data_IF_313343353509
#
_entry.id   IF_313343353509
#
_cell.length_a   1.000
_cell.length_b   1.000
_cell.length_c   1.000
_cell.angle_alpha   90.00
_cell.angle_beta   90.00
_cell.angle_gamma   90.00
#
_symmetry.space_group_name_H-M   'P 1'
#
loop_
_entity.id
_entity.type
_entity.pdbx_description
1 polymer ?
#
# COMPACT_ATOMS: atom_id res chain seq x y z
N UNK A 1 4.35 -18.18 9.65
CA UNK A 1 3.92 -17.01 8.45
C UNK A 1 3.83 -16.08 9.14
N UNK A 2 4.41 -15.20 8.29
CA UNK A 2 4.50 -13.66 8.81
C UNK A 2 3.48 -12.35 8.86
N UNK A 3 3.09 -11.85 9.72
CA UNK A 3 1.90 -10.83 9.18
C UNK A 3 1.94 -10.80 7.85
N UNK A 4 3.25 -10.09 7.03
CA UNK A 4 3.96 -9.96 6.09
C UNK A 4 3.43 -10.67 4.94
N UNK A 5 3.26 -12.12 5.42
CA UNK A 5 2.66 -13.14 4.28
C UNK A 5 1.67 -13.39 4.73
N UNK A 6 0.61 -13.38 5.11
CA UNK A 6 -0.54 -12.86 5.51
C UNK A 6 -1.53 -11.67 4.76
N UNK A 7 -0.80 -10.38 4.62
CA UNK A 7 -1.20 -9.41 4.12
C UNK A 7 -1.18 -9.17 2.36
N UNK A 8 -0.02 -10.38 2.13
CA UNK A 8 -0.04 -10.73 0.88
C UNK A 8 -0.97 -11.86 -0.10
N UNK A 9 -0.84 -13.16 1.35
CA UNK A 9 -2.69 -14.04 0.94
C UNK A 9 -3.84 -12.86 1.00
N UNK A 10 -3.80 -12.07 1.65
CA UNK A 10 -4.83 -11.15 1.53
C UNK A 10 -5.33 -10.46 0.14
N UNK A 11 -4.28 -9.61 -0.35
CA UNK A 11 -4.03 -8.83 -1.20
C UNK A 11 -4.07 -9.99 -2.57
N UNK A 12 -3.72 -10.67 -2.56
CA UNK A 12 -3.80 -11.69 -3.74
C UNK A 12 -5.17 -12.25 -3.99
N UNK A 13 -5.78 -12.94 -3.07
CA UNK A 13 -7.23 -13.20 -2.72
C UNK A 13 -8.33 -11.90 -3.03
N UNK A 14 -7.57 -10.91 -3.45
CA UNK A 14 -8.08 -9.13 -4.16
C UNK A 14 -8.87 -8.41 -2.35
N UNK A 15 -8.52 -8.50 -1.24
CA UNK A 15 -8.93 -8.67 -0.22
C UNK A 15 -8.10 -7.33 0.57
N UNK A 16 -8.31 -6.23 0.47
CA UNK A 16 -7.76 -4.96 0.93
C UNK A 16 -8.21 -4.68 2.54
N UNK A 17 -6.78 -4.80 3.52
CA UNK A 17 -7.58 -4.36 4.62
C UNK A 17 -6.76 -3.76 5.34
N UNK A 18 -7.48 -2.31 5.89
CA UNK A 18 -7.29 -1.04 6.50
C UNK A 18 -7.52 -0.98 7.72
N UNK A 19 -6.89 0.43 8.75
CA UNK A 19 -6.94 -0.05 10.01
C UNK A 19 -7.82 1.32 10.35
N UNK A 20 -8.97 1.22 10.71
CA UNK A 20 -9.88 2.05 11.17
C UNK A 20 -9.95 2.24 12.56
N UNK A 21 -9.28 1.86 13.54
CA UNK A 21 -8.74 2.12 14.94
C UNK A 21 -8.08 1.36 15.63
N UNK A 22 -7.03 1.33 16.72
CA UNK A 22 -6.40 0.77 17.65
C UNK A 22 -6.73 -0.71 17.78
N UNK A 23 -7.82 -1.08 17.50
CA UNK A 23 -8.40 -2.58 17.51
C UNK A 23 -9.40 -3.20 16.11
N UNK A 24 -9.55 -2.48 15.00
CA UNK A 24 -10.53 -2.57 14.34
C UNK A 24 -10.37 -2.32 12.88
N UNK A 25 -10.41 -3.37 11.76
CA UNK A 25 -9.82 -3.86 10.68
C UNK A 25 -11.29 -3.48 9.52
N UNK A 26 -11.36 -2.92 8.76
CA UNK A 26 -11.91 -2.83 7.69
C UNK A 26 -11.46 -3.72 6.66
N UNK A 27 -12.02 -4.57 5.82
CA UNK A 27 -11.68 -5.46 4.82
C UNK A 27 -12.40 -5.30 3.59
N UNK A 28 -12.05 -4.70 2.45
CA UNK A 28 -12.92 -4.35 1.20
C UNK A 28 -12.49 -5.24 0.32
N UNK A 29 -12.94 -5.91 -1.05
CA UNK A 29 -14.42 -5.82 -0.72
C UNK A 29 -14.94 -7.09 -0.05
N UNK A 30 -16.24 -6.86 0.76
CA UNK A 30 -17.17 -8.00 1.30
C UNK A 30 -16.97 -9.08 0.46
N UNK A 31 -17.41 -9.14 -0.73
CA UNK A 31 -17.30 -10.32 -1.01
C UNK A 31 -16.64 -10.59 -1.64
N UNK A 32 -15.27 -10.59 -1.53
CA UNK A 32 -13.84 -11.33 -1.36
C UNK A 32 -13.80 -11.76 -0.01
N UNK A 33 -14.87 -11.87 0.87
CA UNK A 33 -14.02 -12.24 2.01
C UNK A 33 -14.48 -13.95 2.29
N UNK A 34 -13.82 -14.68 2.29
CA UNK A 34 -14.78 -16.15 2.49
C UNK A 34 -14.57 -15.92 3.62
N UNK A 35 -15.28 -17.17 4.12
CA UNK A 35 -15.23 -17.66 5.92
C UNK A 35 -13.34 -17.95 6.28
N UNK A 36 -13.16 -18.80 5.35
CA UNK A 36 -11.65 -18.93 6.02
C UNK A 36 -10.98 -17.61 5.92
N UNK A 37 -10.98 -16.72 5.18
CA UNK A 37 -10.30 -15.25 5.09
C UNK A 37 -10.66 -14.57 6.55
N UNK A 38 -11.86 -14.56 7.20
CA UNK A 38 -12.20 -14.06 8.22
C UNK A 38 -12.00 -14.86 9.29
N UNK A 39 -11.84 -16.09 9.10
CA UNK A 39 -10.82 -16.80 10.33
C UNK A 39 -9.83 -16.58 10.64
N UNK A 40 -8.83 -16.43 9.45
CA UNK A 40 -7.69 -15.93 9.44
C UNK A 40 -7.27 -14.36 9.98
N UNK A 41 -7.83 -13.56 9.31
CA UNK A 41 -7.93 -12.02 9.79
C UNK A 41 -8.56 -12.08 11.60
N UNK A 42 -9.57 -12.34 11.98
CA UNK A 42 -9.61 -12.87 13.49
C UNK A 42 -8.83 -13.50 14.00
N UNK A 43 -7.62 -14.64 13.70
CA UNK A 43 -7.07 -15.20 14.73
C UNK A 43 -5.48 -14.29 14.39
N UNK A 44 -5.14 -13.83 13.56
CA UNK A 44 -3.88 -12.68 13.33
C UNK A 44 -4.38 -11.53 13.10
N UNK A 45 -4.99 -10.82 14.03
CA UNK A 45 -5.60 -9.28 14.26
C UNK A 45 -5.24 -8.84 14.48
N UNK A 46 -4.29 -8.84 15.84
CA UNK A 46 -3.39 -7.81 16.41
C UNK A 46 -2.12 -7.73 15.31
N UNK A 47 -1.25 -8.54 15.02
CA UNK A 47 -0.06 -9.15 14.33
C UNK A 47 -0.77 -7.93 13.06
N UNK A 48 -1.66 -8.18 12.02
CA UNK A 48 -2.49 -7.76 11.32
C UNK A 48 -2.39 -5.99 11.32
N UNK A 49 -2.68 -5.63 12.89
CA UNK A 49 -3.00 -4.55 12.98
C UNK A 49 -1.56 -3.59 12.94
N UNK A 50 -0.49 -4.23 13.49
CA UNK A 50 0.66 -3.98 13.51
C UNK A 50 1.52 -3.68 13.07
N UNK A 51 1.27 -4.48 11.82
CA UNK A 51 1.73 -4.58 10.56
C UNK A 51 1.56 -3.24 9.30
N UNK A 52 0.26 -3.39 9.61
CA UNK A 52 -0.68 -2.21 9.00
C UNK A 52 -0.33 -0.50 9.50
N UNK A 53 0.26 -0.65 10.93
CA UNK A 53 -0.02 0.55 11.40
C UNK A 53 1.30 1.29 10.56
N UNK A 54 2.50 1.07 10.44
CA UNK A 54 3.60 1.80 9.19
C UNK A 54 2.71 2.58 8.30
N UNK A 55 1.93 2.01 7.99
CA UNK A 55 1.28 2.96 6.63
C UNK A 55 0.25 3.84 6.59
N UNK A 56 -0.37 3.25 7.94
CA UNK A 56 -1.26 4.75 8.05
C UNK A 56 -0.78 5.85 8.95
N UNK A 57 0.28 5.60 9.67
CA UNK A 57 1.32 6.75 9.73
C UNK A 57 1.69 7.22 8.79
N UNK A 58 1.53 8.80 8.71
CA UNK A 58 1.84 9.84 8.16
C UNK A 58 1.31 9.57 6.26
N UNK A 59 0.18 8.72 5.91
CA UNK A 59 -0.64 7.87 4.67
C UNK A 59 -0.92 9.14 3.90
N UNK A 60 -1.50 10.20 4.87
CA UNK A 60 -2.39 11.14 4.53
C UNK A 60 -1.51 12.44 3.91
N UNK A 61 0.15 12.51 4.66
CA UNK A 61 0.95 13.18 4.34
C UNK A 61 1.54 12.82 2.96
N UNK A 62 1.75 11.60 2.95
CA UNK A 62 2.19 11.31 1.70
C UNK A 62 1.62 11.12 0.45
N UNK A 63 0.13 10.75 0.74
CA UNK A 63 -0.59 11.28 -0.42
C UNK A 63 -0.55 12.63 -0.94
N UNK A 64 -0.71 13.44 -0.28
CA UNK A 64 -1.04 15.10 -0.54
C UNK A 64 0.17 15.48 -1.18
N UNK A 65 2.06 15.00 -0.25
CA UNK A 65 2.46 15.25 -1.18
C UNK A 65 3.01 14.54 -2.90
N UNK A 66 2.36 13.53 -2.55
CA UNK A 66 2.27 12.53 -3.93
C UNK A 66 1.34 13.61 -4.84
N UNK A 67 0.47 14.13 -4.72
CA UNK A 67 -0.48 14.75 -5.08
C UNK A 67 0.28 16.51 -5.87
N UNK A 68 0.60 16.71 -4.48
CA UNK A 68 1.24 18.23 -5.23
C UNK A 68 2.46 18.34 -5.85
N UNK A 69 3.18 17.03 -6.27
CA UNK A 69 3.89 16.51 -6.78
C UNK A 69 3.75 16.41 -8.75
N UNK A 70 2.16 15.62 -8.57
CA UNK A 70 1.63 15.59 -10.05
C UNK A 70 1.22 16.87 -10.33
N UNK A 71 0.72 17.68 -9.34
CA UNK A 71 0.34 19.40 -9.97
C UNK A 71 1.63 19.65 -9.89
N UNK A 72 2.27 19.99 -9.58
CA UNK A 72 3.76 20.75 -10.08
C UNK A 72 4.04 20.29 -10.85
N UNK A 73 3.62 19.28 -11.67
CA UNK A 73 4.80 18.50 -13.13
C UNK A 73 3.90 18.11 -14.15
N UNK A 74 2.68 19.34 -14.59
CA UNK A 74 1.85 18.91 -15.66
C UNK A 74 1.62 18.06 -16.39
N UNK A 75 2.92 17.76 -17.32
CA UNK A 75 3.36 16.71 -18.11
C UNK A 75 3.62 15.52 -17.83
N UNK A 76 3.48 15.06 -16.64
CA UNK A 76 3.70 13.71 -16.59
C UNK A 76 2.56 13.37 -15.57
N UNK A 77 1.98 12.32 -16.02
CA UNK A 77 0.86 11.31 -15.68
C UNK A 77 0.68 10.41 -14.55
N UNK A 78 1.79 10.28 -14.20
CA UNK A 78 2.21 9.63 -12.76
C UNK A 78 3.55 9.70 -12.11
N UNK A 79 3.46 10.15 -10.96
CA UNK A 79 4.43 10.45 -9.90
C UNK A 79 4.64 9.45 -8.71
N UNK A 80 5.72 9.19 -7.85
CA UNK A 80 5.81 7.94 -6.96
C UNK A 80 6.60 9.26 -6.50
N UNK A 81 6.31 9.04 -4.54
CA UNK A 81 7.14 9.23 -4.08
C UNK A 81 7.67 7.89 -2.87
N UNK A 82 9.17 7.66 -2.50
CA UNK A 82 9.28 6.70 -1.95
C UNK A 82 9.69 7.32 -0.32
N UNK A 83 9.14 6.37 0.82
CA UNK A 83 8.92 6.41 1.91
C UNK A 83 10.01 5.39 2.76
N UNK A 84 11.43 5.72 2.64
CA UNK A 84 12.07 4.63 3.02
C UNK A 84 12.02 4.45 4.46
N UNK A 85 11.88 5.64 5.04
CA UNK A 85 11.92 5.38 6.91
C UNK A 85 10.88 5.28 7.45
N UNK A 86 9.69 4.80 6.99
CA UNK A 86 8.12 4.67 7.15
C UNK A 86 7.72 3.24 7.42
N UNK A 87 8.50 2.09 7.42
CA UNK A 87 9.02 0.76 7.19
C UNK A 87 10.35 0.29 7.68
N UNK A 88 11.17 -0.27 8.19
CA UNK A 88 12.00 -0.68 8.59
C UNK A 88 12.74 -2.19 7.40
N UNK A 89 11.53 -2.55 7.33
CA UNK A 89 11.26 -4.07 6.87
C UNK A 89 10.92 -3.79 5.20
N UNK A 90 10.94 -1.93 4.71
CA UNK A 90 9.93 -2.23 3.05
C UNK A 90 10.28 -0.62 2.81
N UNK A 91 10.34 -0.54 1.92
CA UNK A 91 10.18 1.00 1.38
C UNK A 91 8.32 1.14 0.70
N UNK A 92 8.05 2.03 1.44
CA UNK A 92 6.43 2.80 1.12
C UNK A 92 7.01 3.36 -0.21
N UNK A 93 5.91 3.32 -1.12
CA UNK A 93 5.78 3.70 -2.49
C UNK A 93 4.28 4.53 -2.46
N UNK A 94 4.44 5.69 -2.58
CA UNK A 94 2.75 6.41 -3.12
C UNK A 94 3.08 6.73 -4.36
N UNK A 95 1.75 6.17 -5.18
CA UNK A 95 2.06 6.61 -6.56
C UNK A 95 0.35 7.26 -6.78
N UNK A 96 0.85 8.29 -7.07
CA UNK A 96 -0.08 9.36 -7.96
C UNK A 96 -0.43 9.08 -9.29
N UNK A 97 -1.64 8.96 -9.95
CA UNK A 97 -1.40 9.12 -11.22
C UNK A 97 -2.96 10.02 -11.72
N UNK A 98 -2.74 10.56 -12.63
CA UNK A 98 -3.78 11.87 -13.09
C UNK A 98 -5.02 11.39 -13.33
N UNK A 99 -5.94 11.98 -12.95
CA UNK A 99 -7.27 11.58 -13.63
C UNK A 99 -7.59 10.13 -12.58
N UNK A 100 -6.99 9.54 -12.23
CA UNK A 100 -7.26 8.29 -11.99
C UNK A 100 -7.24 7.81 -10.15
N UNK A 101 -6.09 8.47 -9.46
CA UNK A 101 -6.30 8.45 -8.27
C UNK A 101 -4.75 8.06 -7.24
N UNK A 102 -5.01 8.05 -6.42
CA UNK A 102 -3.79 7.48 -5.26
C UNK A 102 -3.62 6.32 -5.25
N UNK A 103 -2.46 5.53 -4.88
CA UNK A 103 -2.44 3.82 -4.19
C UNK A 103 -1.33 4.25 -3.05
N UNK A 104 -1.21 3.10 -2.67
CA UNK A 104 0.17 2.76 -1.85
C UNK A 104 0.78 1.46 -1.81
N UNK A 105 1.63 1.26 -2.11
CA UNK A 105 2.76 0.00 -2.55
C UNK A 105 3.75 -0.29 -1.43
N UNK A 106 3.55 -1.31 -0.96
CA UNK A 106 5.19 -2.00 0.06
C UNK A 106 6.10 -3.06 -0.63
N UNK A 107 7.31 -2.07 -0.97
CA UNK A 107 8.38 -3.00 -1.98
C UNK A 107 9.56 -3.18 -0.61
N UNK A 108 9.55 -4.80 -0.32
CA UNK A 108 10.43 -5.09 0.41
C UNK A 108 11.56 -4.46 -0.15
N UNK A 109 12.58 -4.25 0.93
CA UNK A 109 13.85 -3.80 0.44
C UNK A 109 14.55 -4.57 -0.33
N UNK A 110 14.69 -5.63 -0.10
CA UNK A 110 15.36 -6.76 -1.12
C UNK A 110 15.21 -6.06 -2.39
N UNK A 111 14.00 -6.06 -2.83
CA UNK A 111 13.52 -5.67 -3.96
C UNK A 111 13.23 -4.31 -4.59
N UNK A 112 13.22 -3.72 -3.26
CA UNK A 112 13.53 -1.96 -4.32
C UNK A 112 14.25 -1.87 -5.04
N UNK A 113 14.31 -1.22 -5.69
CA UNK A 113 14.81 -0.86 -6.72
C UNK A 113 14.74 1.03 -7.35
N UNK A 114 15.01 1.93 -6.97
CA UNK A 114 14.59 3.31 -7.42
C UNK A 114 14.02 3.08 -8.89
N UNK A 115 14.90 2.88 -9.46
CA UNK A 115 15.40 3.18 -10.93
C UNK A 115 14.37 2.09 -11.71
N UNK A 116 14.05 0.98 -11.48
CA UNK A 116 13.07 -0.13 -11.90
C UNK A 116 11.69 0.50 -11.97
N UNK A 117 11.47 1.01 -11.10
CA UNK A 117 10.10 1.65 -10.57
C UNK A 117 9.58 2.84 -11.31
N UNK A 118 10.86 3.52 -11.40
CA UNK A 118 10.90 4.75 -12.13
C UNK A 118 10.54 4.50 -14.04
N UNK A 119 11.40 3.28 -14.47
CA UNK A 119 11.05 2.80 -15.49
C UNK A 119 9.85 2.66 -16.16
N UNK A 120 9.33 1.40 -14.55
CA UNK A 120 8.00 1.07 -14.71
C UNK A 120 6.73 2.37 -15.12
N UNK A 121 7.14 3.52 -14.36
CA UNK A 121 5.96 4.45 -14.13
C UNK A 121 6.18 5.52 -15.67
N UNK A 122 6.99 5.28 -16.52
CA UNK A 122 7.65 6.05 -18.30
C UNK A 122 6.99 5.01 -18.92
N UNK A 123 6.78 3.58 -18.32
CA UNK A 123 6.38 2.68 -19.30
C UNK A 123 4.40 2.91 -19.81
N UNK A 124 4.42 3.28 -21.61
CA UNK A 124 2.56 3.63 -21.60
C UNK A 124 2.12 2.23 -21.40
N UNK A 125 1.39 2.03 -20.81
CA UNK A 125 0.21 0.55 -20.55
C UNK A 125 -0.36 0.58 -21.86
N UNK A 126 0.51 -0.90 -22.78
CA UNK A 126 -0.56 -1.18 -23.76
C UNK A 126 -1.94 -1.66 -23.20
#
# INVERSE_FOLDING_TARGET
MGASDLLGRLALAGVKLTVLGPDKLAAEPREALTDELRALIRGHKAELIEALAPFERGREIRRQRALAKLAAEPDRQRVAIFDPDADPASVLCTLAIRGVGTCELRIPRAKFDPWAVLEALEQPKH
#
